data_IF_693330670761
#
_entry.id   IF_693330670761
#
_cell.length_a   1.000
_cell.length_b   1.000
_cell.length_c   1.000
_cell.angle_alpha   90.00
_cell.angle_beta   90.00
_cell.angle_gamma   90.00
#
_symmetry.space_group_name_H-M   'P 1'
#
loop_
_entity.id
_entity.type
_entity.pdbx_description
1 polymer ?
#
# COMPACT_ATOMS: atom_id res chain seq x y z
N UNK A 1 -19.83 15.73 -29.53
CA UNK A 1 -18.74 15.97 -28.28
C UNK A 1 -19.78 14.25 -27.47
N UNK A 2 -18.46 13.12 -27.90
CA UNK A 2 -18.59 11.63 -27.72
C UNK A 2 -18.66 11.68 -26.08
N UNK A 3 -19.14 11.70 -25.29
CA UNK A 3 -19.83 11.02 -24.04
C UNK A 3 -19.21 9.28 -23.82
N UNK A 4 -17.96 9.37 -23.29
CA UNK A 4 -17.36 7.91 -23.45
C UNK A 4 -17.96 7.13 -22.19
N UNK A 5 -18.93 5.73 -22.73
CA UNK A 5 -19.14 5.20 -21.77
C UNK A 5 -18.15 4.28 -21.04
N UNK A 6 -18.46 4.74 -19.69
CA UNK A 6 -17.82 3.84 -18.20
C UNK A 6 -18.26 2.46 -18.33
N UNK A 7 -18.04 1.52 -18.97
CA UNK A 7 -17.72 0.12 -19.38
C UNK A 7 -17.67 -0.34 -17.85
N UNK A 8 -18.83 -0.74 -17.34
CA UNK A 8 -18.16 -1.78 -15.97
C UNK A 8 -18.30 -3.12 -16.60
N UNK A 9 -17.07 -3.33 -16.50
CA UNK A 9 -16.71 -4.92 -17.14
C UNK A 9 -17.33 -5.77 -16.06
N UNK A 10 -18.19 -6.74 -16.85
CA UNK A 10 -19.15 -7.62 -15.95
C UNK A 10 -17.69 -9.12 -15.53
N UNK A 11 -17.68 -9.06 -14.14
CA UNK A 11 -16.58 -10.43 -13.76
C UNK A 11 -16.86 -11.52 -14.03
N UNK A 12 -16.08 -11.68 -15.05
CA UNK A 12 -15.82 -13.14 -16.04
C UNK A 12 -15.16 -14.22 -14.62
N UNK A 13 -16.21 -15.07 -14.60
CA UNK A 13 -16.23 -16.52 -13.43
C UNK A 13 -14.45 -16.71 -13.40
N UNK A 14 -13.33 -16.50 -12.27
CA UNK A 14 -11.78 -16.61 -12.50
C UNK A 14 -11.06 -15.05 -12.36
N UNK A 15 -11.31 -14.04 -12.33
CA UNK A 15 -11.06 -13.40 -12.31
C UNK A 15 -9.65 -13.05 -11.25
N UNK A 16 -9.65 -13.40 -10.39
CA UNK A 16 -8.78 -13.66 -8.90
C UNK A 16 -8.48 -15.18 -8.69
N UNK A 17 -7.99 -15.49 -7.69
CA UNK A 17 -7.02 -16.15 -7.10
C UNK A 17 -7.69 -16.21 -5.38
N UNK A 18 -8.40 -16.81 -5.04
CA UNK A 18 -8.61 -16.86 -3.47
C UNK A 18 -7.85 -18.04 -2.88
N UNK A 19 -7.05 -17.39 -1.66
CA UNK A 19 -6.09 -18.39 -1.16
C UNK A 19 -6.84 -18.68 0.60
N UNK A 20 -5.92 -19.83 0.82
CA UNK A 20 -6.80 -20.39 2.20
C UNK A 20 -7.10 -19.35 3.39
N UNK A 21 -5.97 -18.50 3.01
CA UNK A 21 -6.02 -17.29 4.26
C UNK A 21 -7.10 -16.22 4.08
N UNK A 22 -7.99 -16.07 3.12
CA UNK A 22 -9.25 -15.14 2.41
C UNK A 22 -8.78 -14.77 1.76
N UNK A 23 -7.18 -14.03 1.03
CA UNK A 23 -6.63 -13.28 -0.21
C UNK A 23 -7.73 -13.18 -1.40
N UNK A 24 -7.24 -12.41 -2.11
CA UNK A 24 -8.21 -12.31 -3.15
C UNK A 24 -6.99 -11.39 -4.01
N UNK A 25 -6.35 -12.37 -5.10
CA UNK A 25 -5.38 -11.61 -5.66
C UNK A 25 -5.43 -11.66 -7.49
N UNK A 26 -6.13 -11.00 -7.92
CA UNK A 26 -6.21 -10.63 -9.18
C UNK A 26 -5.23 -11.47 -10.35
N UNK A 27 -5.30 -12.03 -11.27
CA UNK A 27 -4.45 -12.93 -12.52
C UNK A 27 -3.79 -11.69 -12.94
N UNK A 28 -4.57 -10.83 -12.99
CA UNK A 28 -4.26 -9.25 -14.00
C UNK A 28 -2.73 -8.94 -13.18
N UNK A 29 -3.08 -9.28 -11.84
CA UNK A 29 -1.63 -8.58 -11.11
C UNK A 29 -0.24 -8.80 -10.91
N UNK A 30 0.48 -8.11 -11.11
CA UNK A 30 1.90 -8.17 -11.06
C UNK A 30 2.88 -8.58 -10.19
N UNK A 31 3.38 -9.76 -9.64
CA UNK A 31 4.24 -9.82 -8.80
C UNK A 31 5.39 -10.36 -8.63
N UNK A 32 6.29 -9.58 -8.27
CA UNK A 32 7.74 -9.81 -8.42
C UNK A 32 8.08 -10.22 -7.23
N UNK A 33 9.04 -11.48 -7.19
CA UNK A 33 9.82 -11.47 -5.92
C UNK A 33 8.53 -12.06 -4.74
N UNK A 34 7.89 -12.92 -5.03
CA UNK A 34 6.70 -13.40 -4.14
C UNK A 34 7.26 -13.87 -3.11
N UNK A 35 8.43 -14.98 -2.67
CA UNK A 35 8.93 -15.36 -1.83
C UNK A 35 9.37 -13.96 -0.30
N UNK A 36 9.68 -12.94 -1.14
CA UNK A 36 9.91 -11.63 -0.49
C UNK A 36 8.66 -10.51 0.07
N UNK A 37 7.24 -11.06 -0.42
CA UNK A 37 5.81 -10.60 -0.12
C UNK A 37 5.74 -11.11 1.38
N UNK A 38 4.93 -10.64 1.83
CA UNK A 38 4.18 -11.17 2.87
C UNK A 38 2.98 -10.40 2.90
N UNK A 39 1.22 -11.62 2.31
CA UNK A 39 0.29 -11.07 2.32
C UNK A 39 -0.46 -11.03 3.79
N UNK A 40 -0.76 -10.62 4.61
CA UNK A 40 -2.10 -10.87 5.77
C UNK A 40 -3.24 -11.09 4.91
N UNK A 41 -4.18 -12.24 5.81
CA UNK A 41 -5.26 -12.24 5.43
C UNK A 41 -6.74 -11.71 5.26
N UNK A 42 -7.46 -11.89 4.09
CA UNK A 42 -8.26 -11.66 3.97
C UNK A 42 -7.91 -9.96 3.30
N UNK A 43 -6.60 -10.21 2.18
CA UNK A 43 -6.09 -9.28 1.54
C UNK A 43 -6.65 -9.05 0.11
N UNK A 44 -6.80 -8.06 -0.49
CA UNK A 44 -7.43 -7.62 -1.91
C UNK A 44 -6.33 -6.80 -2.91
N UNK A 45 -6.04 -7.70 -3.87
CA UNK A 45 -5.30 -7.39 -4.84
C UNK A 45 -5.53 -6.94 -5.98
N UNK A 46 -6.05 -6.12 -6.32
CA UNK A 46 -6.79 -5.50 -7.66
C UNK A 46 -6.08 -6.18 -8.68
N UNK A 47 -6.65 -5.85 -10.33
CA UNK A 47 -6.12 -5.89 -11.66
C UNK A 47 -5.17 -5.02 -11.38
N UNK A 48 -3.96 -5.25 -12.80
CA UNK A 48 -2.57 -4.52 -13.16
C UNK A 48 -1.93 -3.55 -12.07
N UNK A 49 -2.48 -4.07 -10.58
CA UNK A 49 -1.46 -3.92 -9.56
C UNK A 49 -0.31 -4.19 -9.63
N UNK A 50 1.32 -3.42 -9.62
CA UNK A 50 2.44 -4.44 -9.62
C UNK A 50 3.06 -4.18 -8.29
N UNK A 51 3.22 -5.47 -7.63
CA UNK A 51 3.99 -5.89 -6.13
C UNK A 51 5.71 -5.69 -6.86
N UNK A 52 6.96 -5.26 -6.46
CA UNK A 52 8.04 -5.23 -6.80
C UNK A 52 8.63 -6.00 -5.83
N UNK A 53 8.56 -7.32 -5.01
CA UNK A 53 9.22 -8.25 -3.78
C UNK A 53 10.71 -8.21 -4.32
N UNK A 54 11.18 -8.31 -5.48
CA UNK A 54 11.99 -8.82 -6.23
C UNK A 54 13.50 -7.72 -5.70
N UNK A 55 12.93 -6.38 -5.42
CA UNK A 55 13.88 -5.37 -5.17
C UNK A 55 14.22 -5.48 -3.44
N UNK A 56 14.49 -6.03 -3.02
CA UNK A 56 15.08 -6.55 -1.46
C UNK A 56 16.61 -6.16 -1.14
N UNK A 57 16.53 -5.42 0.00
CA UNK A 57 17.88 -5.06 0.13
C UNK A 57 18.87 -6.51 0.18
N UNK A 58 20.13 -6.17 -0.83
CA UNK A 58 21.02 -6.92 -0.86
C UNK A 58 21.80 -6.61 0.51
N UNK A 59 21.72 -7.58 1.37
CA UNK A 59 22.51 -7.83 1.96
C UNK A 59 23.66 -8.83 2.03
N UNK A 60 24.96 -7.91 2.34
CA UNK A 60 25.83 -8.69 1.71
C UNK A 60 25.91 -9.69 3.23
N UNK A 61 26.67 -11.09 2.69
CA UNK A 61 26.29 -11.82 3.51
C UNK A 61 26.58 -12.14 5.05
N UNK A 62 26.17 -11.98 6.01
CA UNK A 62 26.60 -11.98 7.20
C UNK A 62 27.39 -13.06 7.25
N UNK A 63 28.65 -13.00 8.31
CA UNK A 63 29.95 -13.91 8.45
C UNK A 63 28.81 -14.79 9.60
N UNK A 64 28.54 -15.94 9.32
CA UNK A 64 27.65 -17.25 10.00
C UNK A 64 28.30 -17.02 12.02
N UNK A 65 27.48 -16.52 12.26
CA UNK A 65 28.09 -16.40 13.95
C UNK A 65 26.31 -16.61 14.80
N UNK A 66 26.65 -17.25 15.44
CA UNK A 66 24.93 -17.65 16.16
C UNK A 66 23.83 -17.72 15.79
N UNK A 67 23.18 -19.40 15.92
CA UNK A 67 22.47 -19.84 15.36
C UNK A 67 21.01 -19.34 15.76
N UNK A 68 20.34 -18.33 15.70
CA UNK A 68 19.11 -17.62 15.68
C UNK A 68 19.03 -17.20 14.05
N UNK A 69 17.64 -17.99 13.56
CA UNK A 69 16.98 -17.66 12.25
C UNK A 69 17.35 -16.49 11.75
N UNK A 70 17.70 -15.78 10.77
CA UNK A 70 18.42 -14.16 10.31
C UNK A 70 16.90 -14.15 10.03
N UNK A 71 16.34 -12.76 10.24
CA UNK A 71 14.81 -12.35 10.21
C UNK A 71 14.80 -12.53 8.60
N UNK A 72 13.79 -13.25 8.25
CA UNK A 72 13.22 -13.19 6.95
C UNK A 72 12.93 -11.81 6.37
N UNK A 73 14.10 -11.54 5.46
CA UNK A 73 13.67 -9.83 5.14
C UNK A 73 12.97 -9.80 4.21
N UNK A 74 11.27 -9.84 4.45
CA UNK A 74 10.44 -9.46 3.30
C UNK A 74 10.59 -7.84 3.18
N UNK A 75 10.35 -7.99 1.76
CA UNK A 75 10.84 -6.79 1.23
C UNK A 75 9.55 -5.99 1.22
N UNK A 76 8.64 -6.38 1.21
CA UNK A 76 7.03 -6.06 0.89
C UNK A 76 6.53 -6.81 2.28
N UNK A 77 5.89 -6.34 3.19
CA UNK A 77 4.74 -6.55 3.72
C UNK A 77 3.78 -5.80 4.08
N UNK A 78 2.35 -6.96 3.69
CA UNK A 78 1.15 -6.27 3.91
C UNK A 78 0.02 -7.04 5.03
N UNK A 79 -0.21 -6.18 5.60
CA UNK A 79 -1.00 -6.45 6.88
C UNK A 79 -2.63 -6.90 6.15
N UNK A 80 -3.24 -7.60 7.18
CA UNK A 80 -4.74 -8.18 7.12
C UNK A 80 -5.79 -6.95 6.97
N UNK A 81 -6.46 -7.80 5.99
CA UNK A 81 -7.46 -6.66 4.95
C UNK A 81 -7.25 -5.29 4.31
N UNK A 82 -6.25 -5.41 4.02
CA UNK A 82 -5.71 -4.29 3.26
C UNK A 82 -6.05 -4.29 1.89
N UNK A 83 -6.97 -3.12 1.50
CA UNK A 83 -7.06 -3.50 -0.16
C UNK A 83 -6.08 -2.76 -1.10
N UNK A 84 -5.84 -2.49 -2.04
CA UNK A 84 -4.98 -2.06 -3.26
C UNK A 84 -5.59 -2.32 -4.31
N UNK A 85 -6.10 -0.85 -4.60
CA UNK A 85 -6.79 -1.12 -5.57
C UNK A 85 -6.11 -1.01 -7.06
N UNK A 86 -6.80 -1.06 -8.36
CA UNK A 86 -6.31 -1.18 -9.44
C UNK A 86 -5.27 -0.47 -10.13
N UNK A 87 -4.14 -0.67 -11.06
CA UNK A 87 -3.39 -0.16 -11.64
C UNK A 87 -2.45 0.67 -10.97
N UNK A 88 -2.19 0.62 -9.26
CA UNK A 88 -1.42 0.70 -8.06
C UNK A 88 -0.33 -0.16 -8.62
N UNK A 89 0.91 0.75 -8.02
CA UNK A 89 2.65 0.34 -8.08
C UNK A 89 3.07 0.40 -6.45
N UNK A 90 2.89 -0.83 -6.25
CA UNK A 90 3.79 -0.72 -4.62
C UNK A 90 5.10 -1.33 -4.81
N UNK A 91 6.47 -0.20 -4.90
CA UNK A 91 7.75 -0.63 -4.59
C UNK A 91 8.40 -0.57 -3.45
N UNK A 92 8.90 -1.03 -3.05
CA UNK A 92 9.91 -1.14 -1.59
C UNK A 92 11.01 0.29 -1.91
N UNK A 93 10.88 0.92 -1.00
CA UNK A 93 11.84 2.30 -0.84
C UNK A 93 13.23 2.34 -1.19
N UNK A 94 13.83 2.73 -2.19
CA UNK A 94 15.14 3.24 -2.02
C UNK A 94 15.51 4.79 -1.63
N UNK A 95 17.19 4.67 -1.66
CA UNK A 95 18.23 5.49 -1.50
C UNK A 95 19.12 5.42 -2.19
N UNK A 96 19.49 6.31 -3.61
CA UNK A 96 20.53 6.24 -4.17
C UNK A 96 21.70 6.55 -3.50
N UNK A 97 23.02 6.08 -3.34
CA UNK A 97 23.89 6.41 -2.66
C UNK A 97 24.82 6.98 -4.19
N UNK A 98 25.67 7.79 -4.34
CA UNK A 98 27.12 7.94 -5.04
C UNK A 98 28.21 7.39 -4.25
N UNK A 99 29.20 6.18 -5.29
CA UNK A 99 29.81 6.21 -4.95
C UNK A 99 31.40 5.99 -5.88
N UNK A 100 32.25 6.48 -5.59
CA UNK A 100 33.74 6.43 -6.49
C UNK A 100 33.97 4.89 -6.33
N UNK A 101 34.19 4.26 -7.28
CA UNK A 101 35.08 3.10 -7.37
C UNK A 101 35.70 3.19 -9.10
N UNK A 102 37.05 3.19 -9.17
CA UNK A 102 38.31 3.13 -10.08
C UNK A 102 37.99 4.38 -10.70
N UNK A 103 37.96 5.75 -9.88
CA UNK A 103 37.65 6.70 -10.74
C UNK A 103 36.73 7.05 -11.75
N UNK A 104 35.48 6.14 -11.54
CA UNK A 104 34.42 6.63 -11.78
C UNK A 104 32.89 6.34 -11.32
N UNK A 105 32.21 7.33 -11.07
CA UNK A 105 31.31 7.55 -10.22
C UNK A 105 29.91 6.53 -10.61
N UNK A 106 30.11 5.31 -9.79
CA UNK A 106 28.86 4.43 -9.86
C UNK A 106 27.61 4.80 -8.78
N UNK A 107 26.13 4.70 -9.15
CA UNK A 107 25.54 5.10 -8.06
C UNK A 107 25.03 3.93 -7.55
N UNK A 108 24.63 3.39 -6.53
CA UNK A 108 24.39 2.21 -5.79
C UNK A 108 22.86 2.78 -5.02
N UNK A 109 21.91 1.91 -5.75
CA UNK A 109 20.52 1.71 -5.36
C UNK A 109 20.41 0.63 -3.84
N UNK A 110 20.31 1.97 -2.88
CA UNK A 110 19.62 0.80 -1.53
C UNK A 110 18.00 0.56 -1.44
N UNK A 111 17.39 -0.21 -1.16
CA UNK A 111 16.05 -0.90 -0.89
C UNK A 111 16.17 -0.74 0.42
N UNK A 112 14.88 -0.62 0.98
CA UNK A 112 14.61 -0.63 2.23
C UNK A 112 13.23 -1.51 2.62
N UNK A 113 13.15 -2.22 3.38
CA UNK A 113 11.56 -2.66 3.73
C UNK A 113 10.63 -2.17 3.70
N UNK A 114 9.45 -1.88 3.06
CA UNK A 114 8.11 -1.34 3.54
C UNK A 114 7.35 -2.26 3.55
N UNK A 115 6.65 -1.68 5.03
CA UNK A 115 5.23 -2.41 6.11
C UNK A 115 3.97 -1.49 5.44
N UNK A 116 3.00 -2.33 5.56
CA UNK A 116 1.78 -2.05 4.91
C UNK A 116 0.95 -2.84 6.51
N UNK A 117 0.35 -1.77 7.18
CA UNK A 117 -0.49 -2.49 8.34
C UNK A 117 -2.09 -2.76 8.56
N UNK A 118 -2.60 -3.42 9.18
CA UNK A 118 -3.85 -3.67 8.72
C UNK A 118 -4.72 -2.71 8.53
N UNK A 119 -6.01 -3.23 7.75
CA UNK A 119 -7.24 -1.96 7.72
C UNK A 119 -6.84 -0.80 6.74
N UNK A 120 -5.31 -0.90 5.78
CA UNK A 120 -5.34 0.01 4.76
C UNK A 120 -6.18 -0.03 3.46
N UNK A 121 -6.39 1.40 3.05
CA UNK A 121 -7.31 1.45 1.85
C UNK A 121 -6.47 2.25 0.93
N UNK A 122 -5.65 1.38 -0.26
CA UNK A 122 -4.98 1.86 -1.42
C UNK A 122 -6.12 2.17 -2.33
N UNK A 123 -6.45 3.79 -2.95
CA UNK A 123 -6.33 4.31 -4.41
C UNK A 123 -6.21 3.30 -5.20
N UNK A 124 -7.08 3.18 -6.60
CA UNK A 124 -6.63 3.26 -8.04
C UNK A 124 -5.80 4.00 -8.09
N UNK A 125 -4.55 3.83 -9.41
CA UNK A 125 -3.57 4.62 -9.85
C UNK A 125 -2.76 5.12 -8.67
N UNK A 126 -2.52 4.88 -7.89
CA UNK A 126 -1.07 5.31 -6.33
C UNK A 126 0.08 4.38 -6.83
N UNK A 127 0.94 5.25 -6.37
CA UNK A 127 2.41 4.88 -6.71
C UNK A 127 2.77 5.05 -5.39
N UNK A 128 3.50 3.93 -4.50
CA UNK A 128 3.88 3.77 -3.32
C UNK A 128 5.05 3.28 -3.17
N UNK A 129 6.02 4.26 -2.57
CA UNK A 129 7.27 3.84 -2.00
C UNK A 129 7.53 4.68 -0.81
N UNK A 130 6.11 4.57 0.48
CA UNK A 130 6.39 4.89 1.26
C UNK A 130 7.28 3.21 2.28
N UNK A 131 8.17 3.97 3.49
CA UNK A 131 8.69 2.93 4.50
C UNK A 131 7.67 2.60 5.42
N UNK A 132 7.15 3.07 5.78
CA UNK A 132 5.95 2.63 6.90
C UNK A 132 4.35 2.83 6.39
N UNK A 133 3.42 2.20 6.25
CA UNK A 133 1.64 2.69 6.59
C UNK A 133 1.22 2.15 7.62
N UNK A 134 0.71 2.89 8.69
CA UNK A 134 -0.15 2.53 9.90
C UNK A 134 -1.24 2.11 9.47
N UNK A 135 -2.10 1.81 10.63
CA UNK A 135 -3.29 1.34 10.13
C UNK A 135 -4.18 2.10 10.38
N UNK A 136 -5.65 1.40 9.06
CA UNK A 136 -6.55 2.54 9.30
C UNK A 136 -6.49 3.45 8.14
N UNK A 137 -5.18 3.21 7.27
CA UNK A 137 -5.33 4.72 6.42
C UNK A 137 -5.85 4.58 5.42
N UNK A 138 -6.63 5.61 4.93
CA UNK A 138 -7.02 5.53 3.89
C UNK A 138 -6.29 6.65 2.49
N UNK A 139 -6.01 5.79 1.63
CA UNK A 139 -5.07 6.71 0.40
C UNK A 139 -6.10 6.89 -0.61
N UNK A 140 -6.40 8.23 -1.21
CA UNK A 140 -7.19 8.49 -2.24
C UNK A 140 -6.69 8.03 -3.68
N UNK A 141 -7.93 8.35 -4.45
CA UNK A 141 -7.05 7.53 -5.53
C UNK A 141 -5.54 8.86 -6.51
N UNK A 142 -4.91 7.80 -7.42
CA UNK A 142 -3.75 9.09 -7.87
C UNK A 142 -2.86 9.66 -7.00
N UNK A 143 -2.79 9.09 -5.89
CA UNK A 143 -1.71 9.65 -4.95
C UNK A 143 0.02 9.11 -5.33
N UNK A 144 0.85 9.74 -4.82
CA UNK A 144 2.33 9.68 -5.03
C UNK A 144 2.50 9.08 -3.62
N UNK A 145 3.00 8.62 -2.94
CA UNK A 145 4.03 8.56 -1.81
C UNK A 145 5.43 8.32 -1.89
N UNK A 146 6.15 9.88 -1.91
CA UNK A 146 7.54 9.35 -2.57
C UNK A 146 8.78 8.49 -1.68
N UNK A 147 9.83 7.90 -1.94
CA UNK A 147 10.58 7.24 -1.01
C UNK A 147 10.91 7.66 0.59
N UNK A 148 10.55 6.74 1.55
CA UNK A 148 11.06 6.72 3.03
C UNK A 148 10.15 7.58 3.50
N UNK A 149 8.69 7.75 3.02
CA UNK A 149 7.71 8.67 3.77
C UNK A 149 7.22 7.97 4.91
N UNK A 150 6.80 8.22 5.64
CA UNK A 150 6.04 7.05 7.21
C UNK A 150 4.69 8.01 7.44
N UNK A 151 3.80 7.38 7.28
CA UNK A 151 2.17 7.56 7.71
C UNK A 151 2.40 6.62 9.06
N UNK A 152 1.72 7.44 9.48
CA UNK A 152 1.14 6.73 10.93
C UNK A 152 -0.34 6.40 11.29
N UNK A 153 -0.94 5.76 12.02
CA UNK A 153 -2.41 5.20 11.94
C UNK A 153 -3.46 6.12 11.85
N UNK A 154 -4.64 6.05 11.35
CA UNK A 154 -5.41 7.07 11.37
C UNK A 154 -5.59 8.24 10.14
N UNK A 155 -5.23 7.80 9.31
CA UNK A 155 -4.68 9.05 8.20
C UNK A 155 -5.98 8.91 7.12
N UNK A 156 -5.86 10.18 6.40
CA UNK A 156 -6.72 10.35 5.17
C UNK A 156 -5.69 11.17 4.29
N UNK A 157 -5.12 10.50 3.43
CA UNK A 157 -4.43 11.11 1.97
C UNK A 157 -5.74 11.25 1.21
N UNK A 158 -5.96 12.72 0.73
CA UNK A 158 -6.71 12.82 -0.42
C UNK A 158 -6.52 12.60 -1.97
N UNK A 159 -7.60 12.27 -2.66
CA UNK A 159 -6.79 11.92 -3.96
C UNK A 159 -5.99 13.29 -4.53
N UNK A 160 -4.87 12.47 -5.31
CA UNK A 160 -4.26 13.38 -5.89
C UNK A 160 -3.27 13.99 -5.06
N UNK A 161 -2.87 13.54 -4.25
CA UNK A 161 -1.75 14.19 -3.38
C UNK A 161 -0.26 13.96 -3.37
N UNK A 162 0.68 14.74 -3.68
CA UNK A 162 2.05 13.83 -3.77
C UNK A 162 2.77 14.06 -2.47
N UNK A 163 3.33 13.38 -1.34
CA UNK A 163 3.64 13.05 -0.29
C UNK A 163 5.12 12.78 -0.54
N UNK A 164 5.71 14.10 -0.48
CA UNK A 164 7.31 13.88 -0.09
C UNK A 164 8.42 13.29 0.53
N UNK A 165 9.45 12.97 -0.14
CA UNK A 165 10.47 12.07 0.16
C UNK A 165 10.63 12.15 1.85
N UNK A 166 11.32 11.54 2.60
CA UNK A 166 11.13 11.54 3.94
C UNK A 166 9.92 11.94 4.75
N UNK A 167 8.96 12.45 4.48
CA UNK A 167 7.89 13.19 4.80
C UNK A 167 7.35 12.34 6.41
N UNK A 168 7.22 12.64 7.55
CA UNK A 168 6.24 11.69 8.40
C UNK A 168 5.08 12.49 8.37
N UNK A 169 4.06 12.25 8.45
CA UNK A 169 2.54 12.25 8.59
C UNK A 169 2.08 11.47 9.97
N UNK A 170 1.64 13.00 10.80
CA UNK A 170 1.14 12.30 11.79
C UNK A 170 0.19 11.81 11.86
N UNK A 171 0.06 10.83 13.04
CA UNK A 171 -1.33 9.71 13.58
C UNK A 171 -2.84 11.27 13.70
N UNK A 172 -3.96 10.44 13.04
CA UNK A 172 -5.21 11.33 13.23
C UNK A 172 -5.14 12.35 11.85
N UNK A 173 -4.03 12.53 11.28
CA UNK A 173 -4.34 13.84 9.90
C UNK A 173 -4.70 13.18 8.85
N UNK A 174 -5.38 14.66 8.35
CA UNK A 174 -5.95 14.45 6.53
C UNK A 174 -4.86 15.19 6.08
N UNK A 175 -3.93 14.75 4.96
CA UNK A 175 -3.27 15.21 4.12
C UNK A 175 -3.08 15.25 2.93
N UNK A 176 -3.27 16.57 2.26
CA UNK A 176 -3.75 16.76 0.89
C UNK A 176 -2.58 17.77 0.20
N UNK A 177 -2.59 17.99 -1.08
CA UNK A 177 -1.72 18.96 -2.41
C UNK A 177 -0.57 17.71 -2.82
N UNK A 178 -0.13 19.08 -3.71
CA UNK A 178 1.16 18.82 -4.56
C UNK A 178 1.82 19.83 -4.17
N UNK A 179 3.02 19.71 -3.49
CA UNK A 179 3.20 19.38 -2.74
C UNK A 179 2.30 18.79 -1.04
N UNK A 180 2.34 17.48 -0.91
CA UNK A 180 1.35 17.23 0.68
C UNK A 180 1.86 17.69 1.55
N UNK A 181 0.42 18.69 2.13
CA UNK A 181 0.59 19.20 3.73
C UNK A 181 -0.37 18.68 4.50
N UNK A 182 -0.40 18.66 5.75
CA UNK A 182 -1.59 18.68 6.34
C UNK A 182 -2.66 19.63 6.65
N UNK A 183 -3.65 19.33 6.10
CA UNK A 183 -4.72 20.28 5.83
C UNK A 183 -5.85 20.17 6.91
N UNK A 184 -5.64 19.22 7.51
CA UNK A 184 -6.72 19.13 9.37
C UNK A 184 -6.28 18.08 9.67
N UNK A 185 -7.00 17.69 10.91
CA UNK A 185 -6.85 16.72 11.80
C UNK A 185 -8.30 15.76 11.71
N UNK A 186 -8.11 14.26 11.68
CA UNK A 186 -9.66 13.50 11.52
C UNK A 186 -10.15 13.39 13.05
N UNK A 187 -11.14 14.17 13.07
CA UNK A 187 -11.62 13.69 14.47
C UNK A 187 -12.11 12.02 15.27
N UNK A 188 -12.17 12.17 16.12
CA UNK A 188 -12.54 10.73 17.16
C UNK A 188 -13.78 9.81 16.56
N UNK A 189 -14.27 10.30 15.74
CA UNK A 189 -15.15 9.10 14.69
C UNK A 189 -14.59 8.61 13.36
N UNK A 190 -13.27 9.03 13.16
CA UNK A 190 -12.48 8.23 11.90
C UNK A 190 -12.97 6.64 12.17
N UNK A 191 -13.51 5.95 10.63
CA UNK A 191 -13.45 4.61 11.08
C UNK A 191 -14.38 4.24 11.58
N UNK A 192 -15.76 4.66 12.64
CA UNK A 192 -16.66 4.73 13.56
C UNK A 192 -18.07 4.30 12.20
N UNK A 193 -18.29 2.98 12.53
CA UNK A 193 -19.30 2.56 11.86
C UNK A 193 -20.35 3.31 13.04
N UNK A 194 -21.20 4.74 12.22
CA UNK A 194 -22.01 4.74 13.76
C UNK A 194 -23.65 4.07 13.02
N UNK A 195 -23.40 2.49 14.21
CA UNK A 195 -24.89 1.74 14.74
C UNK A 195 -25.56 3.05 14.89
N UNK A 196 -27.11 3.60 14.31
CA UNK A 196 -27.78 4.11 14.41
C UNK A 196 -27.96 5.71 14.14
N UNK A 197 -28.66 5.87 13.10
CA UNK A 197 -29.51 6.52 12.06
C UNK A 197 -29.90 6.12 10.87
N UNK A 198 -31.51 5.39 11.04
CA UNK A 198 -31.85 5.24 9.79
C UNK A 198 -31.41 5.74 8.09
N UNK A 199 -30.68 4.84 7.78
CA UNK A 199 -30.79 4.63 6.09
C UNK A 199 -30.10 3.64 5.36
N UNK A 200 -31.02 3.13 4.81
CA UNK A 200 -30.80 1.98 3.75
C UNK A 200 -29.42 1.99 3.05
N UNK A 201 -27.99 2.19 3.66
CA UNK A 201 -27.33 1.93 2.58
C UNK A 201 -26.04 1.54 3.48
N UNK A 202 -26.00 0.50 2.52
CA UNK A 202 -24.89 -0.66 2.87
C UNK A 202 -23.63 -0.23 2.35
N UNK A 203 -23.11 1.07 2.85
CA UNK A 203 -22.02 2.03 2.34
C UNK A 203 -20.69 1.52 3.22
N UNK A 204 -19.83 1.02 2.88
CA UNK A 204 -18.17 1.53 3.57
C UNK A 204 -17.76 2.57 3.74
N UNK A 205 -17.01 2.49 5.17
CA UNK A 205 -16.73 3.84 5.81
C UNK A 205 -15.64 4.20 5.75
N UNK A 206 -15.19 4.82 5.38
CA UNK A 206 -13.61 5.73 5.16
C UNK A 206 -12.56 5.51 6.33
N UNK A 207 -11.65 4.79 6.39
CA UNK A 207 -11.07 4.39 7.33
C UNK A 207 -11.77 3.36 8.49
N UNK A 208 -12.87 2.84 8.34
CA UNK A 208 -13.33 1.83 9.18
C UNK A 208 -12.48 0.21 8.78
N UNK A 209 -12.73 -0.70 9.66
CA UNK A 209 -12.58 -1.91 9.83
C UNK A 209 -12.57 -2.22 8.01
N UNK A 210 -12.00 -2.71 7.30
CA UNK A 210 -12.04 -3.35 5.79
C UNK A 210 -12.65 -4.54 5.35
N UNK A 211 -13.03 -5.89 6.44
CA UNK A 211 -13.53 -7.14 6.02
C UNK A 211 -14.71 -7.21 5.14
N UNK A 212 -16.34 -5.87 4.81
CA UNK A 212 -17.49 -6.62 4.33
C UNK A 212 -17.15 -5.60 2.87
N UNK A 213 -16.13 -4.76 2.79
CA UNK A 213 -15.68 -4.46 1.45
C UNK A 213 -14.90 -5.29 0.62
N UNK A 214 -13.85 -6.28 1.57
CA UNK A 214 -13.27 -7.23 0.95
C UNK A 214 -14.04 -8.79 0.75
N UNK A 215 -15.43 -9.07 1.43
CA UNK A 215 -16.85 -9.61 1.17
C UNK A 215 -17.34 -9.15 -0.36
N UNK A 216 -17.49 -7.52 -0.15
CA UNK A 216 -18.58 -7.52 -0.92
C UNK A 216 -17.66 -7.53 -2.36
N UNK A 217 -16.35 -7.37 -2.68
CA UNK A 217 -15.34 -7.95 -4.07
C UNK A 217 -15.67 -9.21 -4.22
N UNK A 218 -16.30 -9.43 -5.57
CA UNK A 218 -16.49 -11.17 -5.75
C UNK A 218 -16.51 -11.61 -7.16
#
# INVERSE_FOLDING_TARGET
>A
MSRASTATRKATKGEFIETDSGNKVWRRAHISGAPNITLGGKTVIQADVQLRGDLARVQPPRSQGDGKAAPVNHSISIGRCTIVSAGSVIKPPHRVSKREVDGRAVKEVHYYPMKISDNVFIGPNCTIQAANIGQHVHIGEGCVLQALCVVKENVKILPYTVVPPNMTIPSNSVVGGRPARIVGELGDGWGMTTGSAGGDNEGWVEGGDLRELVRAIR
#
